data_IF_095327521397
#
_entry.id   IF_095327521397
#
_cell.length_a   1.000
_cell.length_b   1.000
_cell.length_c   1.000
_cell.angle_alpha   90.00
_cell.angle_beta   90.00
_cell.angle_gamma   90.00
#
_symmetry.space_group_name_H-M   'P 1'
#
loop_
_entity.id
_entity.type
_entity.pdbx_description
1 polymer ?
#
# COMPACT_ATOMS: atom_id res chain seq x y z
N UNK A 1 22.45 -23.31 5.01
CA UNK A 1 22.92 -22.74 4.31
C UNK A 1 22.25 -23.41 2.96
N UNK A 2 22.77 -24.78 2.81
CA UNK A 2 21.82 -25.33 1.41
C UNK A 2 20.40 -25.87 1.26
N UNK A 3 20.05 -26.19 2.60
CA UNK A 3 18.32 -26.48 2.92
C UNK A 3 17.13 -25.36 2.38
N UNK A 4 17.60 -24.37 3.08
CA UNK A 4 17.06 -22.63 2.45
C UNK A 4 17.29 -22.12 1.20
N UNK A 5 17.99 -23.18 0.06
CA UNK A 5 17.96 -22.67 -1.27
C UNK A 5 17.79 -23.93 -2.37
N UNK A 6 17.40 -25.04 -2.07
CA UNK A 6 17.39 -26.15 -2.43
C UNK A 6 15.91 -26.47 -2.27
N UNK A 7 14.92 -26.78 -3.25
CA UNK A 7 13.66 -27.21 -3.37
C UNK A 7 13.62 -28.95 -2.89
N UNK A 8 12.92 -28.99 -1.95
CA UNK A 8 12.88 -30.14 -1.04
C UNK A 8 12.01 -31.33 -1.82
N UNK A 9 11.05 -30.89 -2.98
CA UNK A 9 10.04 -31.53 -3.53
C UNK A 9 10.01 -31.51 -5.02
N UNK A 10 9.69 -32.23 -5.77
CA UNK A 10 8.96 -31.85 -7.27
C UNK A 10 7.82 -31.00 -7.33
N UNK A 11 7.27 -30.66 -5.96
CA UNK A 11 6.20 -29.50 -5.88
C UNK A 11 6.76 -28.69 -5.36
N UNK A 12 6.79 -27.58 -5.91
CA UNK A 12 7.14 -25.92 -5.98
C UNK A 12 6.38 -25.66 -4.68
N UNK A 13 5.01 -25.72 -4.37
CA UNK A 13 4.30 -25.19 -3.08
C UNK A 13 4.33 -26.33 -2.04
N UNK A 14 5.22 -26.93 -1.42
CA UNK A 14 5.40 -27.84 -0.27
C UNK A 14 6.49 -27.94 0.21
N UNK A 15 6.40 -28.21 1.07
CA UNK A 15 7.80 -27.78 1.80
C UNK A 15 8.95 -26.75 1.70
N UNK A 16 8.37 -25.93 1.32
CA UNK A 16 9.29 -24.46 1.17
C UNK A 16 9.68 -23.83 2.57
N UNK A 17 11.06 -23.85 2.25
CA UNK A 17 12.04 -23.04 3.33
C UNK A 17 13.02 -21.99 3.14
N UNK A 18 12.94 -21.49 4.20
CA UNK A 18 13.12 -20.01 4.50
C UNK A 18 14.12 -19.93 5.30
N UNK A 19 15.18 -18.91 5.69
CA UNK A 19 15.85 -18.60 6.70
C UNK A 19 14.86 -18.57 7.25
N UNK A 20 15.20 -18.91 8.92
CA UNK A 20 14.41 -18.10 9.77
C UNK A 20 15.34 -17.21 10.30
N UNK A 21 13.97 -15.79 10.94
CA UNK A 21 14.71 -14.59 11.33
C UNK A 21 14.96 -15.03 12.92
N UNK A 22 15.58 -13.65 13.35
CA UNK A 22 15.45 -14.05 14.77
C UNK A 22 14.45 -14.20 15.52
N UNK A 23 14.53 -14.81 16.62
CA UNK A 23 13.64 -15.10 17.78
C UNK A 23 12.22 -13.53 17.92
N UNK A 24 13.33 -12.53 18.00
CA UNK A 24 12.58 -11.07 18.66
C UNK A 24 11.81 -10.61 17.11
N UNK A 25 12.46 -10.71 15.68
CA UNK A 25 11.27 -10.31 14.65
C UNK A 25 10.75 -10.90 14.04
N UNK A 26 10.09 -12.42 14.55
CA UNK A 26 9.34 -13.06 14.12
C UNK A 26 8.11 -12.76 15.03
N UNK A 27 6.55 -12.40 13.94
CA UNK A 27 5.35 -12.04 14.24
C UNK A 27 4.92 -13.56 14.21
N UNK A 28 4.47 -14.00 15.70
CA UNK A 28 4.23 -15.27 15.33
C UNK A 28 2.86 -15.49 15.34
N UNK A 29 1.59 -14.54 15.10
CA UNK A 29 0.14 -14.18 15.30
C UNK A 29 -0.09 -15.23 13.46
N UNK A 30 0.80 -14.19 13.01
CA UNK A 30 0.99 -14.61 11.33
C UNK A 30 1.25 -15.93 11.15
N UNK A 31 1.65 -16.53 12.20
CA UNK A 31 3.35 -18.31 11.88
C UNK A 31 1.78 -19.42 11.19
N UNK A 32 0.45 -19.08 11.94
CA UNK A 32 -0.50 -20.13 12.18
C UNK A 32 -1.40 -19.84 10.33
N UNK A 33 -1.45 -18.76 9.49
CA UNK A 33 -1.85 -18.84 8.09
C UNK A 33 -1.93 -19.90 7.37
N UNK A 34 -2.76 -20.52 7.09
CA UNK A 34 -2.62 -21.15 5.70
C UNK A 34 -2.08 -20.79 4.38
N UNK A 35 -0.80 -21.34 3.54
CA UNK A 35 0.21 -20.84 2.66
C UNK A 35 -0.99 -20.04 1.39
N UNK A 36 -2.28 -21.19 1.32
CA UNK A 36 -3.11 -20.59 0.20
C UNK A 36 -3.79 -18.87 0.54
N UNK A 37 -3.80 -19.07 1.81
CA UNK A 37 -4.37 -17.56 2.30
C UNK A 37 -4.07 -16.13 2.09
N UNK A 38 -2.15 -16.58 1.73
CA UNK A 38 -1.79 -15.84 1.83
C UNK A 38 -1.73 -14.84 0.55
N UNK A 39 -2.17 -15.34 -0.03
CA UNK A 39 -2.19 -15.09 -1.12
C UNK A 39 -3.33 -14.29 -1.87
N UNK A 40 -4.62 -15.30 -0.76
CA UNK A 40 -6.03 -14.28 -0.55
C UNK A 40 -5.48 -12.66 -0.44
N UNK A 41 -5.19 -12.89 0.89
CA UNK A 41 -4.77 -11.40 2.01
C UNK A 41 -3.63 -10.15 0.65
N UNK A 42 -2.64 -10.92 0.08
CA UNK A 42 -2.15 -10.31 -1.13
C UNK A 42 -3.01 -9.64 -1.72
N UNK A 43 -4.17 -10.70 -2.68
CA UNK A 43 -4.94 -9.52 -3.07
C UNK A 43 -5.80 -8.46 -2.74
N UNK A 44 -6.33 -8.87 -1.89
CA UNK A 44 -7.74 -7.78 -0.71
C UNK A 44 -6.84 -6.94 -0.75
N UNK A 45 -5.32 -7.22 0.29
CA UNK A 45 -4.25 -5.77 0.53
C UNK A 45 -3.79 -4.86 -0.72
N UNK A 46 -3.76 -5.55 -2.24
CA UNK A 46 -3.55 -4.49 -3.15
C UNK A 46 -4.49 -3.72 -3.63
N UNK A 47 -6.06 -4.58 -3.65
CA UNK A 47 -6.98 -3.35 -3.96
C UNK A 47 -7.20 -2.80 -3.11
N UNK A 48 -7.00 -2.85 -1.99
CA UNK A 48 -7.57 -1.52 -0.58
C UNK A 48 -5.86 -0.60 -0.88
N UNK A 49 -5.18 -0.92 -1.34
CA UNK A 49 -4.19 -0.12 -1.58
C UNK A 49 -4.91 1.04 -3.00
N UNK A 50 -4.98 0.24 -3.54
CA UNK A 50 -5.46 0.97 -4.75
C UNK A 50 -6.58 1.96 -4.89
N UNK A 51 -7.52 1.35 -3.98
CA UNK A 51 -8.82 2.50 -3.51
C UNK A 51 -7.98 3.58 -2.56
N UNK A 52 -7.58 3.27 -1.56
CA UNK A 52 -6.64 4.10 -0.48
C UNK A 52 -5.63 5.41 -1.44
N UNK A 53 -5.02 4.99 -2.16
CA UNK A 53 -4.40 6.27 -3.51
C UNK A 53 -5.23 6.65 -4.26
N UNK A 54 -6.53 6.00 -4.47
CA UNK A 54 -7.41 7.30 -5.55
C UNK A 54 -7.91 8.10 -4.51
N UNK A 55 -8.79 7.55 -3.16
CA UNK A 55 -9.41 8.61 -2.46
C UNK A 55 -8.45 9.53 -2.01
N UNK A 56 -7.32 8.85 -1.70
CA UNK A 56 -5.76 10.18 -1.05
C UNK A 56 -5.78 11.40 -2.51
N UNK A 57 -6.32 11.07 -3.89
CA UNK A 57 -6.25 12.19 -4.89
C UNK A 57 -6.85 13.32 -4.25
N UNK A 58 -8.11 13.37 -3.76
CA UNK A 58 -9.05 13.93 -3.49
C UNK A 58 -8.27 15.04 -3.05
N UNK A 59 -7.80 14.96 -1.12
CA UNK A 59 -7.37 16.12 -0.56
C UNK A 59 -6.42 16.47 -1.34
N UNK A 60 -5.06 15.91 -1.99
CA UNK A 60 -3.92 16.34 -2.78
C UNK A 60 -4.70 17.08 -3.38
N UNK A 61 -5.37 16.80 -4.51
CA UNK A 61 -5.92 17.86 -5.16
C UNK A 61 -6.37 19.50 -4.42
N UNK A 62 -6.97 19.38 -3.46
CA UNK A 62 -7.72 20.21 -2.67
C UNK A 62 -6.71 21.15 -2.07
N UNK A 63 -4.98 20.57 -1.31
CA UNK A 63 -4.33 21.21 -0.63
C UNK A 63 -3.57 22.03 -1.98
N UNK A 64 -3.55 20.80 -3.27
CA UNK A 64 -2.86 21.90 -4.28
C UNK A 64 -3.42 22.80 -4.67
N UNK A 65 -5.62 23.09 -4.95
CA UNK A 65 -5.52 23.79 -5.15
C UNK A 65 -5.58 25.49 -4.10
N UNK A 66 -5.66 25.13 -3.24
CA UNK A 66 -5.15 25.61 -2.09
C UNK A 66 -3.40 26.59 -1.93
N UNK A 67 -2.89 25.69 -2.59
CA UNK A 67 -1.45 26.45 -2.86
C UNK A 67 -1.91 27.02 -4.29
N UNK A 68 -2.58 26.92 -5.27
CA UNK A 68 -2.14 27.18 -6.38
C UNK A 68 -3.36 28.52 -6.37
N UNK A 69 -3.88 29.40 -5.44
CA UNK A 69 -4.94 31.14 -5.33
C UNK A 69 -4.93 31.43 -6.70
N UNK A 70 -3.72 31.82 -7.42
CA UNK A 70 -3.64 33.13 -8.14
C UNK A 70 -4.24 31.82 -9.92
N UNK A 71 -4.46 30.62 -9.98
CA UNK A 71 -4.92 30.15 -11.15
C UNK A 71 -6.17 29.97 -10.95
N UNK A 72 -6.86 29.90 -9.48
CA UNK A 72 -8.30 29.62 -9.39
C UNK A 72 -8.83 31.39 -9.62
N UNK A 73 -8.29 32.52 -8.81
CA UNK A 73 -9.19 33.35 -9.13
C UNK A 73 -8.73 33.85 -10.72
N UNK A 74 -8.43 33.24 -11.54
CA UNK A 74 -7.87 33.25 -13.30
C UNK A 74 -9.55 32.47 -13.41
N UNK A 75 -9.46 31.79 -12.87
CA UNK A 75 -10.76 30.44 -13.36
C UNK A 75 -12.16 31.10 -13.05
N UNK A 76 -12.14 31.31 -11.53
CA UNK A 76 -13.53 31.93 -11.08
C UNK A 76 -13.24 33.66 -10.13
N UNK A 77 -13.47 34.94 -11.37
CA UNK A 77 -12.97 36.16 -11.13
C UNK A 77 -13.97 36.82 -9.76
N UNK A 78 -14.95 35.95 -9.33
CA UNK A 78 -15.74 36.17 -8.67
C UNK A 78 -14.85 36.31 -6.92
N UNK A 79 -13.72 35.32 -6.96
CA UNK A 79 -13.33 34.84 -5.44
C UNK A 79 -12.10 35.97 -5.13
N UNK A 80 -11.73 37.48 -6.33
CA UNK A 80 -11.11 37.92 -6.12
C UNK A 80 -11.30 39.25 -5.07
N UNK A 81 -12.99 39.22 -5.20
CA UNK A 81 -13.71 40.35 -4.52
C UNK A 81 -13.58 40.05 -3.16
N UNK A 82 -13.17 38.60 -2.72
CA UNK A 82 -13.28 37.30 -1.45
C UNK A 82 -11.78 37.94 -0.65
N UNK A 83 -11.07 37.88 -1.57
CA UNK A 83 -9.10 37.92 -1.07
C UNK A 83 -8.51 38.51 -0.95
N UNK A 84 -8.83 39.88 -1.70
CA UNK A 84 -8.71 41.29 -1.92
C UNK A 84 -9.35 41.89 -1.38
N UNK A 85 -8.81 42.02 0.39
CA UNK A 85 -9.41 43.12 1.02
C UNK A 85 -8.38 43.80 2.16
#
# INVERSE_FOLDING_TARGET
AVCAQTQQTSDPTVWLTEWAPEPRDIYWENLAIPYFDLNLRRLITTVSMFFLTFFFMIPIAFVQSLANIEAIEKVFPFLKSIIEK
#
